data_IF_447887733998
#
_entry.id   IF_447887733998
#
_cell.length_a   1.000
_cell.length_b   1.000
_cell.length_c   1.000
_cell.angle_alpha   90.00
_cell.angle_beta   90.00
_cell.angle_gamma   90.00
#
_symmetry.space_group_name_H-M   'P 1'
#
loop_
_entity.id
_entity.type
_entity.pdbx_description
1 polymer ?
#
# COMPACT_ATOMS: atom_id res chain seq x y z
N UNK A 1 -10.56 1.95 7.50
CA UNK A 1 -9.93 3.46 7.21
C UNK A 1 -10.26 2.86 6.16
N UNK A 2 -10.79 4.47 4.67
CA UNK A 2 -11.22 4.02 3.98
C UNK A 2 -9.82 4.14 3.02
N UNK A 3 -10.12 3.15 2.07
CA UNK A 3 -8.82 2.62 1.22
C UNK A 3 -9.02 3.36 -0.13
N UNK A 4 -8.74 5.14 -0.21
CA UNK A 4 -8.91 5.68 -1.63
C UNK A 4 -7.54 5.62 -2.04
N UNK A 5 -6.22 5.22 -1.49
CA UNK A 5 -5.64 5.25 -2.48
C UNK A 5 -5.26 4.24 -3.29
N UNK A 6 -6.43 3.19 -3.29
CA UNK A 6 -6.39 2.08 -4.34
C UNK A 6 -7.06 2.45 -5.68
N UNK A 7 -8.39 2.92 -5.55
CA UNK A 7 -8.97 3.14 -6.61
C UNK A 7 -8.09 4.61 -7.30
N UNK A 8 -7.54 5.36 -6.71
CA UNK A 8 -6.69 6.26 -7.61
C UNK A 8 -5.59 5.04 -8.56
N UNK A 9 -5.00 5.22 -7.42
CA UNK A 9 -3.67 4.13 -8.25
C UNK A 9 -4.01 3.19 -9.59
N UNK A 10 -5.44 2.38 -8.97
CA UNK A 10 -6.07 1.54 -10.27
C UNK A 10 -6.68 2.92 -11.52
N UNK A 11 -7.22 3.53 -11.31
CA UNK A 11 -6.99 4.79 -12.65
C UNK A 11 -5.83 5.42 -13.04
N UNK A 12 -5.07 5.49 -12.56
CA UNK A 12 -3.38 6.23 -13.11
C UNK A 12 -2.64 4.74 -14.11
N UNK A 13 -2.72 3.90 -13.25
CA UNK A 13 -2.50 2.25 -13.66
C UNK A 13 -2.96 2.62 -15.14
N UNK A 14 -4.44 2.43 -15.21
CA UNK A 14 -5.07 2.60 -16.54
C UNK A 14 -4.96 3.31 -17.67
N UNK A 15 -4.26 4.48 -17.27
CA UNK A 15 -4.10 5.59 -18.68
C UNK A 15 -2.73 5.03 -19.01
N UNK A 16 -3.30 4.59 -20.45
CA UNK A 16 -2.29 4.56 -21.56
C UNK A 16 -0.73 4.93 -21.30
N UNK A 17 -1.10 6.47 -20.76
CA UNK A 17 0.35 7.45 -20.80
C UNK A 17 1.24 6.33 -19.82
N UNK A 18 0.70 5.69 -18.94
CA UNK A 18 1.76 4.93 -17.84
C UNK A 18 1.18 3.49 -18.10
N UNK A 19 1.55 2.70 -19.06
CA UNK A 19 1.52 1.97 -19.25
C UNK A 19 2.84 0.87 -19.36
N UNK A 20 3.92 1.91 -18.84
CA UNK A 20 5.05 1.29 -18.48
C UNK A 20 5.66 1.49 -16.50
N UNK A 21 4.68 2.06 -16.06
CA UNK A 21 4.54 2.35 -14.66
C UNK A 21 3.85 1.48 -14.07
N UNK A 22 4.81 0.46 -12.92
CA UNK A 22 4.15 0.11 -11.35
C UNK A 22 3.75 0.97 -10.61
N UNK A 23 2.39 0.90 -10.16
CA UNK A 23 1.90 1.19 -8.87
C UNK A 23 1.88 0.64 -8.28
N UNK A 24 2.24 0.68 -6.37
CA UNK A 24 2.22 0.39 -5.71
C UNK A 24 1.49 0.32 -4.41
N UNK A 25 0.47 -0.19 -4.05
CA UNK A 25 -0.32 0.31 -2.65
C UNK A 25 -0.21 -1.19 -1.64
N UNK A 26 0.93 -0.86 -0.54
CA UNK A 26 1.72 -1.52 0.09
C UNK A 26 0.65 -1.48 1.57
N UNK A 27 0.24 -2.56 2.45
CA UNK A 27 -0.41 -2.56 3.68
C UNK A 27 1.22 -3.19 4.29
N UNK A 28 1.66 -2.38 5.41
CA UNK A 28 3.29 -2.78 5.96
C UNK A 28 2.91 -3.70 7.11
N UNK A 29 1.75 -3.88 7.57
CA UNK A 29 1.23 -4.14 8.81
C UNK A 29 1.28 -3.66 10.01
N UNK A 30 1.28 -3.78 11.42
CA UNK A 30 1.31 -2.65 12.21
C UNK A 30 2.37 -2.50 12.59
N UNK A 31 2.99 -0.96 12.22
CA UNK A 31 4.76 -0.83 12.34
C UNK A 31 4.51 0.18 13.77
N UNK A 32 5.82 0.08 14.46
CA UNK A 32 5.90 1.12 15.98
C UNK A 32 6.09 2.38 15.24
N UNK A 33 5.26 3.43 14.79
CA UNK A 33 5.90 4.90 13.99
C UNK A 33 6.42 5.54 15.47
N UNK A 34 6.12 5.40 16.63
CA UNK A 34 5.91 6.40 17.67
C UNK A 34 3.86 6.97 17.63
N UNK A 35 3.38 6.87 16.85
CA UNK A 35 2.11 7.75 16.77
C UNK A 35 1.38 7.20 17.90
N UNK A 36 1.21 5.62 18.54
CA UNK A 36 0.47 5.69 18.94
C UNK A 36 0.34 6.31 20.36
N UNK A 37 1.66 6.88 20.64
CA UNK A 37 2.49 7.57 22.01
C UNK A 37 2.47 9.32 22.35
N UNK A 38 2.58 10.12 20.65
CA UNK A 38 2.16 11.22 20.42
C UNK A 38 1.06 11.69 20.96
N UNK A 39 0.00 11.40 20.59
CA UNK A 39 -1.30 11.89 21.79
C UNK A 39 -1.20 11.31 23.35
N UNK A 40 -0.34 10.46 23.58
CA UNK A 40 -0.17 10.42 25.23
C UNK A 40 0.44 11.40 25.90
N UNK A 41 1.52 12.45 25.26
CA UNK A 41 2.13 13.34 26.07
C UNK A 41 0.70 14.27 26.58
N UNK A 42 -0.04 14.40 25.94
CA UNK A 42 -1.56 15.37 25.64
C UNK A 42 -2.42 15.14 26.86
N UNK A 43 -2.07 14.74 27.86
CA UNK A 43 -2.90 14.51 29.28
C UNK A 43 -3.99 13.52 29.90
N UNK A 44 -4.56 12.85 28.33
CA UNK A 44 -6.05 12.26 28.24
C UNK A 44 -6.15 10.86 28.73
N UNK A 45 -7.35 10.57 29.05
CA UNK A 45 -7.39 9.29 29.80
C UNK A 45 -7.41 8.57 28.51
N UNK A 46 -6.75 8.40 27.38
CA UNK A 46 -6.60 7.20 26.48
C UNK A 46 -5.22 7.01 26.50
N UNK A 47 -4.15 7.49 27.61
CA UNK A 47 -3.18 6.58 28.16
C UNK A 47 -3.47 5.52 28.43
N UNK A 48 -4.53 5.08 29.14
CA UNK A 48 -4.40 4.07 29.87
C UNK A 48 -4.88 2.72 28.80
N UNK A 49 -6.20 3.23 28.20
CA UNK A 49 -6.69 2.05 26.93
C UNK A 49 -5.83 1.49 26.08
N UNK A 50 -4.88 2.85 25.57
CA UNK A 50 -3.97 2.39 24.50
C UNK A 50 -2.23 1.37 25.22
N UNK A 51 -2.41 1.65 26.77
CA UNK A 51 -1.49 0.88 26.90
C UNK A 51 -1.50 -0.74 27.00
N UNK A 52 -2.87 -0.99 27.54
CA UNK A 52 -3.56 -2.40 27.07
C UNK A 52 -3.14 -2.79 25.41
N UNK A 53 -2.64 -2.05 24.71
CA UNK A 53 -2.67 -2.89 23.46
C UNK A 53 -1.37 -2.57 23.11
N UNK A 54 -0.55 -2.40 23.76
CA UNK A 54 0.84 -2.39 23.61
C UNK A 54 1.86 -3.98 23.96
N UNK A 55 0.82 -5.12 24.81
CA UNK A 55 1.69 -6.57 24.22
C UNK A 55 1.29 -6.85 23.43
N UNK A 56 0.03 -6.81 22.90
CA UNK A 56 -0.45 -7.06 21.29
C UNK A 56 0.15 -6.53 20.32
N UNK A 57 0.51 -5.21 20.15
CA UNK A 57 1.72 -4.53 19.22
C UNK A 57 3.10 -4.85 19.32
N UNK A 58 3.43 -5.56 20.77
CA UNK A 58 4.67 -6.11 21.17
C UNK A 58 4.84 -7.47 20.23
N UNK A 59 3.50 -8.50 20.05
CA UNK A 59 3.92 -9.85 19.43
C UNK A 59 3.86 -9.47 18.09
N UNK A 60 2.87 -8.44 18.08
CA UNK A 60 2.22 -8.59 16.34
C UNK A 60 2.53 -7.44 15.30
N UNK A 61 3.25 -6.69 16.06
CA UNK A 61 4.07 -5.69 15.30
C UNK A 61 5.05 -5.51 14.64
N UNK A 62 5.91 -4.86 13.27
CA UNK A 62 6.89 -4.13 12.73
C UNK A 62 7.25 -3.82 13.19
N UNK A 63 8.74 -3.39 13.31
CA UNK A 63 9.77 -2.52 13.33
C UNK A 63 10.08 -1.41 12.95
N UNK A 64 10.79 -0.49 12.56
CA UNK A 64 10.63 0.68 11.63
C UNK A 64 11.44 0.15 10.75
N UNK A 65 12.58 -0.63 11.37
CA UNK A 65 14.09 -1.45 10.13
C UNK A 65 13.29 -2.13 8.89
N UNK A 66 11.98 -2.77 9.77
CA UNK A 66 12.20 -4.18 9.25
C UNK A 66 10.94 -3.88 8.28
N UNK A 67 10.12 -2.52 8.40
CA UNK A 67 9.35 -1.94 7.51
C UNK A 67 10.14 -1.18 6.51
N UNK A 68 11.18 -0.59 6.79
CA UNK A 68 12.27 -0.05 5.75
C UNK A 68 12.76 -1.00 5.17
N UNK A 69 13.00 -2.14 5.35
CA UNK A 69 13.52 -2.86 4.37
C UNK A 69 12.74 -3.63 3.42
N UNK A 70 11.21 -4.23 3.99
CA UNK A 70 10.40 -4.06 3.30
C UNK A 70 9.74 -3.79 1.85
N UNK A 71 9.91 -2.11 2.36
CA UNK A 71 9.28 -0.89 1.44
C UNK A 71 10.86 -0.87 0.25
N UNK A 72 12.29 -0.98 0.89
CA UNK A 72 13.39 -1.01 0.13
C UNK A 72 13.18 -2.14 -0.79
N UNK A 73 13.34 -3.60 -0.43
CA UNK A 73 13.10 -4.90 -1.66
C UNK A 73 11.57 -4.53 -2.17
N UNK A 74 10.43 -4.07 -2.10
CA UNK A 74 9.23 -4.05 -2.63
C UNK A 74 9.70 -2.74 -4.00
N UNK A 75 11.16 -2.07 -3.75
CA UNK A 75 10.64 -0.67 -4.52
C UNK A 75 12.29 -1.36 -5.61
N UNK A 76 12.83 -2.03 -5.19
CA UNK A 76 13.88 -3.01 -6.10
C UNK A 76 13.90 -4.30 -6.53
N UNK A 77 13.44 -4.81 -5.75
CA UNK A 77 12.39 -6.16 -7.28
C UNK A 77 12.13 -5.94 -8.05
N UNK A 78 12.47 -6.87 -9.08
CA UNK A 78 12.35 -7.27 -10.53
C UNK A 78 10.47 -7.38 -10.30
N UNK A 79 10.02 -8.42 -9.46
CA UNK A 79 8.63 -8.79 -9.17
C UNK A 79 7.26 -8.27 -9.70
N UNK A 80 7.66 -6.82 -9.39
CA UNK A 80 6.70 -5.38 -9.76
C UNK A 80 7.17 -4.99 -10.76
N UNK A 81 8.19 -5.53 -11.43
CA UNK A 81 8.11 -4.79 -13.19
C UNK A 81 9.49 -3.93 -12.58
N UNK A 82 10.17 -3.47 -13.80
CA UNK A 82 11.38 -2.69 -14.23
C UNK A 82 12.60 -3.59 -13.82
N UNK A 83 13.91 -2.81 -13.93
CA UNK A 83 15.12 -3.58 -14.35
C UNK A 83 15.65 -4.51 -12.54
N UNK A 84 14.33 -4.25 -12.13
CA UNK A 84 14.98 -4.36 -10.58
C UNK A 84 16.05 -6.00 -10.36
N UNK A 85 16.22 -6.35 -9.55
CA UNK A 85 16.94 -7.61 -8.77
C UNK A 85 16.48 -8.46 -8.67
N UNK A 86 16.23 -10.21 -9.24
CA UNK A 86 16.10 -11.21 -8.48
C UNK A 86 15.71 -11.55 -7.57
N UNK A 87 14.55 -11.36 -6.97
CA UNK A 87 14.56 -11.98 -5.84
C UNK A 87 15.54 -13.37 -5.46
N UNK A 88 16.01 -13.45 -4.50
CA UNK A 88 16.50 -14.79 -4.22
C UNK A 88 15.55 -15.53 -3.32
N UNK A 89 14.43 -15.20 -3.02
CA UNK A 89 13.09 -15.99 -2.62
C UNK A 89 12.32 -17.01 -3.30
N UNK A 90 13.25 -17.49 -4.53
CA UNK A 90 12.94 -18.22 -5.37
C UNK A 90 11.21 -18.15 -6.35
N UNK A 91 10.85 -16.97 -6.19
CA UNK A 91 10.20 -16.08 -6.87
C UNK A 91 10.80 -15.22 -8.10
N UNK A 92 11.00 -16.71 -9.03
CA UNK A 92 11.48 -15.86 -10.14
C UNK A 92 10.69 -15.25 -11.06
N UNK A 93 9.68 -15.35 -11.33
CA UNK A 93 8.71 -14.94 -12.32
C UNK A 93 7.57 -13.40 -11.88
N UNK A 94 7.45 -12.62 -12.53
CA UNK A 94 6.97 -11.57 -12.42
C UNK A 94 5.17 -11.93 -11.81
N UNK A 95 5.07 -10.95 -11.12
CA UNK A 95 3.88 -11.03 -10.29
C UNK A 95 3.13 -10.41 -11.20
N UNK A 96 1.68 -10.74 -11.24
CA UNK A 96 0.34 -10.49 -12.24
C UNK A 96 -0.14 -9.38 -11.40
N UNK A 97 -0.10 -7.52 -11.79
CA UNK A 97 -1.18 -6.80 -11.43
C UNK A 97 -2.50 -7.07 -11.41
N UNK A 98 -3.07 -6.54 -10.47
CA UNK A 98 -4.47 -6.33 -10.58
C UNK A 98 -5.56 -6.14 -11.29
N UNK A 99 -4.63 -5.38 -12.48
CA UNK A 99 -5.13 -5.14 -14.26
C UNK A 99 -4.04 -6.59 -14.90
N UNK A 100 -4.47 -7.57 -14.57
CA UNK A 100 -4.21 -8.67 -15.11
C UNK A 100 -2.25 -8.54 -16.27
N UNK A 101 -1.71 -7.65 -15.81
CA UNK A 101 -0.63 -7.38 -16.57
C UNK A 101 0.49 -7.60 -16.11
N UNK A 102 2.05 -8.04 -16.49
CA UNK A 102 2.83 -8.50 -15.68
C UNK A 102 3.66 -7.23 -15.86
N UNK A 103 4.71 -7.07 -15.14
CA UNK A 103 6.07 -5.67 -14.97
C UNK A 103 5.24 -4.41 -15.41
N UNK A 104 4.16 -4.39 -15.02
CA UNK A 104 3.76 -2.91 -15.07
C UNK A 104 1.89 -2.87 -14.44
N UNK A 105 1.57 -1.75 -14.28
CA UNK A 105 -0.08 -1.94 -13.38
C UNK A 105 -0.20 -1.43 -12.19
N UNK A 106 -1.42 -2.00 -11.16
CA UNK A 106 -1.74 -2.03 -9.76
C UNK A 106 -0.77 -3.12 -9.40
N UNK A 107 -0.33 -2.86 -8.30
CA UNK A 107 -0.19 -4.05 -7.72
C UNK A 107 -0.58 -3.67 -6.09
N UNK A 108 -1.35 -4.80 -5.24
CA UNK A 108 -1.90 -4.40 -3.64
C UNK A 108 -0.89 -5.14 -3.28
N UNK A 109 -0.02 -4.78 -2.24
CA UNK A 109 0.88 -6.19 -1.15
C UNK A 109 0.20 -6.44 0.03
N UNK A 110 0.65 -7.52 0.96
CA UNK A 110 0.29 -7.45 2.19
C UNK A 110 1.74 -7.13 2.93
N UNK A 111 1.66 -7.20 4.23
CA UNK A 111 2.93 -7.04 4.90
C UNK A 111 4.08 -8.36 4.64
N UNK A 112 3.89 -9.41 4.32
CA UNK A 112 4.89 -9.93 3.46
C UNK A 112 5.13 -10.08 2.16
N UNK A 113 5.22 -8.55 2.03
CA UNK A 113 5.15 -8.48 0.22
C UNK A 113 4.46 -9.39 -0.96
N UNK A 114 3.69 -9.93 -0.21
CA UNK A 114 3.18 -10.46 -1.30
C UNK A 114 2.00 -10.35 -1.71
N UNK A 115 1.12 -10.01 -3.24
CA UNK A 115 0.28 -9.56 -4.18
C UNK A 115 -1.08 -10.12 -3.29
N UNK A 116 -1.94 -9.99 -2.77
CA UNK A 116 -3.23 -9.72 -2.03
C UNK A 116 -4.64 -8.65 -2.11
N UNK A 117 -5.40 -9.43 -3.02
CA UNK A 117 -6.49 -8.42 -3.48
C UNK A 117 -7.34 -9.27 -3.40
N UNK A 118 -9.30 -8.48 -3.47
CA UNK A 118 -10.03 -9.11 -3.44
C UNK A 118 -10.94 -8.86 -4.60
N UNK A 119 -10.60 -9.95 -5.76
CA UNK A 119 -11.15 -9.64 -7.59
C UNK A 119 -12.16 -8.61 -7.25
N UNK A 120 -13.38 -9.40 -6.62
CA UNK A 120 -14.92 -9.21 -6.13
C UNK A 120 -14.87 -7.47 -5.61
N UNK A 121 -13.88 -7.06 -4.55
CA UNK A 121 -13.89 -6.16 -3.77
C UNK A 121 -13.19 -5.19 -4.93
N UNK A 122 -12.13 -4.92 -5.58
CA UNK A 122 -11.98 -4.15 -6.66
C UNK A 122 -12.17 -3.74 -7.88
N UNK A 123 -13.74 -4.84 -7.97
CA UNK A 123 -14.29 -4.91 -8.90
C UNK A 123 -15.72 -3.76 -9.01
N UNK A 124 -15.99 -3.94 -7.73
CA UNK A 124 -17.09 -2.97 -6.86
C UNK A 124 -16.09 -1.27 -6.52
N UNK A 125 -14.99 -1.35 -6.54
CA UNK A 125 -14.34 0.04 -6.21
C UNK A 125 -14.37 0.38 -7.38
N UNK A 126 -13.87 0.04 -8.45
CA UNK A 126 -13.85 0.14 -9.65
C UNK A 126 -15.31 0.81 -10.49
N UNK A 127 -16.44 0.11 -9.94
CA UNK A 127 -17.85 0.42 -10.63
C UNK A 127 -18.22 2.08 -10.13
N UNK A 128 -17.71 2.05 -8.93
CA UNK A 128 -18.47 2.93 -7.77
C UNK A 128 -17.60 4.09 -7.39
N UNK A 129 -16.30 3.65 -6.89
CA UNK A 129 -16.05 4.40 -6.41
C UNK A 129 -14.74 5.40 -6.60
N UNK A 130 -14.41 4.59 -8.03
CA UNK A 130 -12.85 5.12 -8.54
C UNK A 130 -13.25 6.50 -9.68
N UNK A 131 -14.44 6.52 -9.97
CA UNK A 131 -14.63 8.12 -10.26
C UNK A 131 -14.50 9.03 -10.07
N UNK A 132 -15.05 8.73 -8.29
CA UNK A 132 -15.79 10.01 -7.33
C UNK A 132 -14.48 9.89 -6.96
N UNK A 133 -13.47 9.51 -6.50
CA UNK A 133 -12.42 9.59 -5.81
C UNK A 133 -11.47 10.39 -6.51
N UNK A 134 -11.08 10.16 -7.87
CA UNK A 134 -10.24 10.72 -8.75
C UNK A 134 -10.95 12.34 -9.38
N UNK A 135 -12.45 12.51 -9.39
CA UNK A 135 -12.56 13.80 -9.43
C UNK A 135 -12.35 14.91 -8.61
N UNK A 136 -12.74 13.83 -7.04
CA UNK A 136 -12.07 14.79 -5.65
C UNK A 136 -11.12 14.64 -5.41
N UNK A 137 -9.85 14.33 -6.18
CA UNK A 137 -8.30 14.07 -5.85
C UNK A 137 -8.04 15.27 -7.00
N UNK A 138 -8.37 15.33 -8.34
CA UNK A 138 -8.34 16.47 -9.29
C UNK A 138 -9.06 17.48 -8.86
N UNK A 139 -10.24 17.95 -8.38
CA UNK A 139 -10.70 19.20 -7.79
C UNK A 139 -10.01 19.67 -6.99
N UNK A 140 -9.46 19.09 -5.76
CA UNK A 140 -8.29 19.42 -4.76
C UNK A 140 -7.16 19.71 -5.63
N UNK A 141 -6.12 19.03 -6.81
CA UNK A 141 -4.89 18.76 -6.90
C UNK A 141 -4.72 20.20 -7.80
N UNK A 142 -5.56 20.04 -8.80
CA UNK A 142 -5.49 20.85 -10.43
C UNK A 142 -5.24 22.28 -10.60
N UNK A 143 -5.41 23.15 -9.33
CA UNK A 143 -5.11 24.18 -9.32
C UNK A 143 -3.56 24.03 -8.67
N UNK A 144 -2.36 23.27 -8.68
CA UNK A 144 -1.50 23.01 -8.09
C UNK A 144 -0.29 21.98 -9.35
N UNK A 145 -1.10 21.79 -10.62
CA UNK A 145 -0.47 20.55 -11.58
C UNK A 145 -0.67 21.76 -12.59
#
# INVERSE_FOLDING_TARGET
MGIMNTPFFDRLAADPANSNISFIHNWPGSVETGKIYRHASAGGSTWTWLSFLKPIHWIMGHGEEEAGQRHLYIATTKRFGGRGIRGEDGKEEEEMSASGRTGSGLYILNYKCDVSYSEKALKALRAKGQQEVWDETMRILKPFL
#
